data_IF_230334513565
#
_entry.id   IF_230334513565
#
_cell.length_a   1.000
_cell.length_b   1.000
_cell.length_c   1.000
_cell.angle_alpha   90.00
_cell.angle_beta   90.00
_cell.angle_gamma   90.00
#
_symmetry.space_group_name_H-M   'P 1'
#
loop_
_entity.id
_entity.type
_entity.pdbx_description
1 polymer ?
2 non-polymer ?
3 non-polymer ?
4 non-polymer ?
5 non-polymer ?
6 water ?
#
# COMPACT_ATOMS: atom_id res chain seq x y z
N UNK A 1 15.87 -4.26 -7.39
CA UNK A 1 15.43 -5.64 -7.24
C UNK A 1 16.64 -6.51 -6.90
N UNK A 2 16.66 -7.05 -5.68
CA UNK A 2 17.88 -7.67 -5.15
C UNK A 2 18.41 -8.81 -6.02
N UNK A 3 17.52 -9.53 -6.72
CA UNK A 3 18.00 -10.63 -7.55
C UNK A 3 18.69 -10.13 -8.82
N UNK A 4 18.33 -8.93 -9.30
CA UNK A 4 18.97 -8.30 -10.46
C UNK A 4 20.41 -7.89 -10.18
N UNK A 5 20.94 -8.15 -8.99
CA UNK A 5 22.22 -7.62 -8.54
C UNK A 5 23.41 -8.59 -8.66
N UNK A 6 23.30 -9.72 -9.35
CA UNK A 6 24.44 -10.64 -9.45
C UNK A 6 24.91 -11.11 -8.06
N UNK A 7 23.98 -11.69 -7.31
CA UNK A 7 24.32 -12.09 -5.96
C UNK A 7 25.35 -13.22 -5.99
N UNK A 8 26.33 -13.16 -5.09
CA UNK A 8 27.24 -14.28 -4.92
C UNK A 8 26.57 -15.41 -4.14
N UNK A 9 27.19 -16.59 -4.20
CA UNK A 9 26.68 -17.71 -3.43
C UNK A 9 26.63 -17.36 -1.96
N UNK A 10 27.69 -16.72 -1.45
CA UNK A 10 27.66 -16.39 -0.03
C UNK A 10 26.49 -15.47 0.26
N UNK A 11 26.24 -14.49 -0.63
CA UNK A 11 25.13 -13.57 -0.40
C UNK A 11 23.77 -14.29 -0.43
N UNK A 12 23.61 -15.28 -1.32
CA UNK A 12 22.36 -16.01 -1.38
C UNK A 12 22.09 -16.72 -0.05
N UNK A 13 23.13 -17.30 0.56
CA UNK A 13 22.95 -17.95 1.86
C UNK A 13 22.66 -16.93 2.95
N UNK A 14 23.37 -15.81 2.93
CA UNK A 14 23.12 -14.77 3.92
C UNK A 14 21.69 -14.25 3.84
N UNK A 15 21.19 -14.04 2.63
CA UNK A 15 19.81 -13.58 2.51
C UNK A 15 18.84 -14.64 3.05
N UNK A 16 19.07 -15.91 2.67
CA UNK A 16 18.27 -17.00 3.23
C UNK A 16 18.18 -16.91 4.73
N UNK A 17 19.31 -16.75 5.40
CA UNK A 17 19.29 -16.63 6.85
C UNK A 17 18.54 -15.38 7.30
N UNK A 18 18.77 -14.25 6.63
CA UNK A 18 18.10 -13.02 7.04
C UNK A 18 16.58 -13.20 6.99
N UNK A 19 16.09 -13.86 5.96
CA UNK A 19 14.66 -14.06 5.74
C UNK A 19 14.05 -15.15 6.64
N UNK A 20 14.83 -15.82 7.47
CA UNK A 20 14.27 -16.94 8.23
C UNK A 20 13.14 -16.45 9.14
N UNK A 30 -6.55 -11.32 7.17
CA UNK A 30 -6.12 -10.62 5.95
C UNK A 30 -7.31 -10.24 5.04
N UNK A 31 -8.45 -10.94 5.18
CA UNK A 31 -9.66 -10.64 4.42
C UNK A 31 -10.73 -9.98 5.28
N UNK A 32 -10.64 -10.18 6.59
CA UNK A 32 -11.53 -9.50 7.51
C UNK A 32 -11.44 -7.97 7.28
N UNK A 33 -10.28 -7.45 6.82
CA UNK A 33 -10.15 -6.02 6.50
C UNK A 33 -10.80 -5.65 5.14
N UNK A 34 -10.66 -6.49 4.11
CA UNK A 34 -11.41 -6.28 2.86
C UNK A 34 -12.90 -6.18 3.09
N UNK A 35 -13.44 -7.07 3.95
CA UNK A 35 -14.89 -7.09 4.18
C UNK A 35 -15.38 -5.79 4.81
N UNK A 36 -14.58 -5.20 5.70
CA UNK A 36 -14.95 -3.90 6.29
C UNK A 36 -14.93 -2.81 5.24
N UNK A 37 -13.92 -2.82 4.36
CA UNK A 37 -13.90 -1.86 3.25
C UNK A 37 -15.12 -2.04 2.37
N UNK A 38 -15.46 -3.30 2.12
CA UNK A 38 -16.64 -3.56 1.29
C UNK A 38 -17.88 -2.95 1.89
N UNK A 39 -18.07 -3.10 3.21
CA UNK A 39 -19.24 -2.52 3.87
C UNK A 39 -19.29 -1.00 3.75
N UNK A 40 -18.14 -0.35 3.67
CA UNK A 40 -18.12 1.11 3.58
C UNK A 40 -18.43 1.54 2.16
N UNK A 41 -17.90 0.81 1.20
CA UNK A 41 -18.10 1.13 -0.22
C UNK A 41 -19.55 0.89 -0.63
N UNK A 42 -20.14 -0.25 -0.26
CA UNK A 42 -21.45 -0.63 -0.81
C UNK A 42 -22.61 -0.18 0.09
N UNK A 43 -22.60 1.09 0.43
CA UNK A 43 -23.62 1.71 1.27
C UNK A 43 -24.18 2.90 0.50
N UNK A 44 -25.43 3.32 0.79
CA UNK A 44 -25.95 4.42 -0.01
C UNK A 44 -25.41 5.80 0.47
N UNK A 45 -24.49 5.85 1.44
CA UNK A 45 -23.80 7.08 1.78
C UNK A 45 -22.38 6.71 2.21
N UNK A 46 -21.47 7.67 2.15
CA UNK A 46 -20.09 7.45 2.54
C UNK A 46 -19.93 7.93 3.97
N UNK A 47 -19.68 7.01 4.88
CA UNK A 47 -19.56 7.30 6.30
C UNK A 47 -18.09 7.51 6.64
N UNK A 48 -17.66 8.77 6.65
CA UNK A 48 -16.23 9.07 6.82
C UNK A 48 -15.73 8.69 8.20
N UNK A 49 -16.58 8.80 9.22
CA UNK A 49 -16.15 8.40 10.56
C UNK A 49 -15.88 6.89 10.59
N UNK A 50 -16.83 6.11 10.11
CA UNK A 50 -16.63 4.67 10.03
C UNK A 50 -15.41 4.33 9.18
N UNK A 51 -15.21 5.05 8.06
CA UNK A 51 -14.07 4.75 7.19
C UNK A 51 -12.77 5.02 7.93
N UNK A 52 -12.68 6.15 8.65
CA UNK A 52 -11.44 6.46 9.36
C UNK A 52 -11.11 5.40 10.40
N UNK A 53 -12.14 4.86 11.06
CA UNK A 53 -11.93 3.80 12.04
C UNK A 53 -11.45 2.53 11.36
N UNK A 54 -12.01 2.22 10.19
CA UNK A 54 -11.57 1.05 9.44
C UNK A 54 -10.11 1.18 9.05
N UNK A 55 -9.75 2.38 8.57
CA UNK A 55 -8.40 2.61 8.09
C UNK A 55 -7.39 2.43 9.25
N UNK A 56 -7.78 2.85 10.44
CA UNK A 56 -6.89 2.83 11.58
C UNK A 56 -6.80 1.47 12.28
N UNK A 57 -7.77 0.58 12.05
CA UNK A 57 -7.89 -0.62 12.88
C UNK A 57 -6.61 -1.43 12.93
N UNK A 58 -5.95 -1.61 11.78
CA UNK A 58 -4.78 -2.49 11.75
C UNK A 58 -3.46 -1.74 11.88
N UNK A 59 -3.47 -0.54 12.46
CA UNK A 59 -2.22 0.24 12.59
C UNK A 59 -1.08 -0.57 13.23
N UNK A 60 -1.36 -1.28 14.32
CA UNK A 60 -0.26 -1.97 15.01
C UNK A 60 0.27 -3.14 14.19
N UNK A 61 -0.58 -3.85 13.43
CA UNK A 61 -0.06 -4.94 12.60
C UNK A 61 0.74 -4.41 11.43
N UNK A 62 0.26 -3.32 10.81
CA UNK A 62 1.02 -2.63 9.78
C UNK A 62 2.40 -2.19 10.27
N UNK A 63 2.47 -1.63 11.48
CA UNK A 63 3.76 -1.20 12.03
C UNK A 63 4.71 -2.39 12.21
N UNK A 64 4.20 -3.49 12.76
CA UNK A 64 5.05 -4.64 13.00
C UNK A 64 5.56 -5.19 11.69
N UNK A 65 4.69 -5.24 10.68
CA UNK A 65 5.08 -5.75 9.37
C UNK A 65 6.07 -4.84 8.69
N UNK A 66 5.85 -3.52 8.72
CA UNK A 66 6.74 -2.60 8.04
C UNK A 66 8.11 -2.46 8.73
N UNK A 67 8.14 -2.59 10.06
CA UNK A 67 9.43 -2.66 10.76
C UNK A 67 10.22 -3.88 10.36
N UNK A 68 9.55 -5.02 10.24
CA UNK A 68 10.27 -6.25 9.87
C UNK A 68 10.80 -6.14 8.45
N UNK A 69 9.98 -5.62 7.55
CA UNK A 69 10.42 -5.42 6.17
C UNK A 69 11.61 -4.48 6.09
N UNK A 70 11.51 -3.32 6.75
CA UNK A 70 12.56 -2.32 6.61
C UNK A 70 13.85 -2.86 7.22
N UNK A 71 13.74 -3.64 8.30
CA UNK A 71 14.97 -4.17 8.92
C UNK A 71 15.61 -5.21 8.04
N UNK A 72 14.78 -6.08 7.47
CA UNK A 72 15.25 -7.08 6.51
C UNK A 72 15.93 -6.41 5.32
N UNK A 73 15.33 -5.36 4.78
CA UNK A 73 15.94 -4.69 3.63
C UNK A 73 17.21 -3.94 4.00
N UNK A 74 17.29 -3.42 5.22
CA UNK A 74 18.54 -2.81 5.67
C UNK A 74 19.61 -3.88 5.80
N UNK A 75 19.26 -5.02 6.37
CA UNK A 75 20.25 -6.10 6.53
C UNK A 75 20.78 -6.59 5.17
N UNK A 76 19.89 -6.74 4.21
CA UNK A 76 20.35 -7.22 2.91
C UNK A 76 21.21 -6.15 2.23
N UNK A 77 20.79 -4.88 2.34
CA UNK A 77 21.54 -3.81 1.70
C UNK A 77 22.97 -3.85 2.19
N UNK A 78 23.14 -4.12 3.47
CA UNK A 78 24.48 -4.06 4.01
C UNK A 78 25.37 -5.26 3.66
N UNK A 79 24.85 -6.36 3.11
CA UNK A 79 25.77 -7.42 2.63
C UNK A 79 26.21 -7.16 1.21
N UNK A 80 25.66 -6.15 0.54
CA UNK A 80 26.07 -5.80 -0.82
C UNK A 80 27.45 -5.21 -0.89
N UNK A 81 28.09 -5.38 -2.06
CA UNK A 81 29.32 -4.72 -2.34
C UNK A 81 29.07 -3.25 -2.73
N UNK A 82 30.11 -2.44 -2.73
CA UNK A 82 29.96 -1.07 -3.27
C UNK A 82 29.27 -0.97 -4.61
N UNK A 83 29.70 -1.77 -5.59
CA UNK A 83 29.07 -1.80 -6.90
C UNK A 83 27.58 -2.13 -6.80
N UNK A 84 27.25 -3.19 -6.04
CA UNK A 84 25.86 -3.62 -5.89
C UNK A 84 25.00 -2.55 -5.21
N UNK A 85 25.55 -1.89 -4.21
CA UNK A 85 24.80 -0.82 -3.56
C UNK A 85 24.48 0.31 -4.53
N UNK A 86 25.44 0.67 -5.40
CA UNK A 86 25.17 1.73 -6.38
C UNK A 86 24.05 1.33 -7.30
N UNK A 87 24.06 0.07 -7.76
CA UNK A 87 23.00 -0.45 -8.61
C UNK A 87 21.66 -0.41 -7.89
N UNK A 88 21.62 -0.83 -6.63
CA UNK A 88 20.39 -0.82 -5.87
C UNK A 88 19.87 0.60 -5.67
N UNK A 89 20.77 1.53 -5.31
CA UNK A 89 20.32 2.90 -5.05
C UNK A 89 19.85 3.57 -6.33
N UNK A 90 20.51 3.29 -7.45
CA UNK A 90 20.08 3.84 -8.74
C UNK A 90 18.69 3.33 -9.09
N UNK A 91 18.46 2.01 -8.95
CA UNK A 91 17.13 1.45 -9.20
C UNK A 91 16.08 2.05 -8.28
N UNK A 92 16.44 2.25 -7.01
CA UNK A 92 15.53 2.89 -6.06
C UNK A 92 15.09 4.27 -6.56
N UNK A 93 16.03 5.07 -7.08
CA UNK A 93 15.68 6.41 -7.57
C UNK A 93 14.71 6.35 -8.74
N UNK A 94 14.88 5.37 -9.63
CA UNK A 94 14.07 5.28 -10.83
C UNK A 94 12.67 4.75 -10.58
N UNK A 95 12.40 4.24 -9.38
CA UNK A 95 11.15 3.55 -9.11
C UNK A 95 10.17 4.41 -8.31
N UNK A 96 8.90 4.01 -8.37
CA UNK A 96 7.81 4.62 -7.60
C UNK A 96 7.98 6.12 -7.43
N UNK B 2 -13.93 -3.10 -13.86
CA UNK B 2 -14.58 -3.60 -15.07
C UNK B 2 -15.54 -2.50 -15.55
N UNK B 3 -16.01 -2.47 -16.82
CA UNK B 3 -15.72 -3.38 -17.95
C UNK B 3 -16.55 -4.67 -17.88
N UNK B 4 -17.26 -4.84 -16.77
CA UNK B 4 -18.17 -5.95 -16.56
C UNK B 4 -19.59 -5.47 -16.37
N UNK B 5 -19.79 -4.17 -16.21
CA UNK B 5 -21.02 -3.62 -15.67
C UNK B 5 -21.92 -2.97 -16.72
N UNK B 6 -21.52 -2.91 -17.99
CA UNK B 6 -22.41 -2.39 -19.02
C UNK B 6 -22.75 -0.92 -18.78
N UNK B 7 -21.74 -0.11 -18.50
CA UNK B 7 -22.02 1.24 -18.03
C UNK B 7 -22.61 2.08 -19.16
N UNK B 8 -23.74 2.74 -18.87
CA UNK B 8 -24.33 3.68 -19.84
C UNK B 8 -23.41 4.88 -20.03
N UNK B 9 -23.56 5.56 -21.15
CA UNK B 9 -22.69 6.71 -21.39
C UNK B 9 -22.91 7.81 -20.35
N UNK B 10 -24.14 7.95 -19.83
CA UNK B 10 -24.38 8.87 -18.71
C UNK B 10 -23.54 8.47 -17.50
N UNK B 11 -23.57 7.19 -17.15
CA UNK B 11 -22.87 6.71 -15.96
C UNK B 11 -21.36 6.93 -16.08
N UNK B 12 -20.78 6.67 -17.26
CA UNK B 12 -19.34 6.87 -17.43
C UNK B 12 -18.97 8.34 -17.33
N UNK B 13 -19.85 9.23 -17.79
CA UNK B 13 -19.61 10.65 -17.54
C UNK B 13 -19.72 10.98 -16.05
N UNK B 14 -20.69 10.40 -15.35
CA UNK B 14 -20.72 10.57 -13.90
C UNK B 14 -19.43 10.07 -13.29
N UNK B 15 -18.90 8.95 -13.80
CA UNK B 15 -17.68 8.36 -13.24
C UNK B 15 -16.48 9.22 -13.54
N UNK B 16 -16.31 9.61 -14.81
CA UNK B 16 -15.19 10.46 -15.15
C UNK B 16 -15.14 11.64 -14.21
N UNK B 17 -16.30 12.25 -13.96
CA UNK B 17 -16.38 13.43 -13.10
C UNK B 17 -16.04 13.10 -11.64
N UNK B 18 -16.36 11.88 -11.19
CA UNK B 18 -16.05 11.48 -9.82
C UNK B 18 -14.55 11.39 -9.62
N UNK B 19 -13.82 10.90 -10.62
CA UNK B 19 -12.37 10.84 -10.60
C UNK B 19 -11.77 12.16 -11.13
N UNK B 27 -2.61 14.35 -0.51
CA UNK B 27 -2.58 14.89 -1.87
C UNK B 27 -1.23 14.63 -2.55
N UNK B 28 -0.23 15.42 -2.20
CA UNK B 28 1.04 15.41 -2.92
C UNK B 28 1.67 14.02 -2.92
N UNK B 29 2.48 13.69 -3.93
CA UNK B 29 3.07 12.34 -4.02
C UNK B 29 3.91 12.02 -2.80
N UNK B 30 3.74 10.83 -2.19
CA UNK B 30 4.57 10.49 -1.03
C UNK B 30 6.04 10.35 -1.42
N UNK B 31 6.62 11.43 -1.95
CA UNK B 31 7.96 11.40 -2.52
C UNK B 31 9.04 11.67 -1.46
N UNK B 32 8.92 12.78 -0.72
CA UNK B 32 9.81 12.99 0.41
C UNK B 32 9.76 11.83 1.40
N UNK B 33 8.64 11.10 1.42
CA UNK B 33 8.51 9.90 2.26
C UNK B 33 9.44 8.79 1.80
N UNK B 34 9.39 8.48 0.50
CA UNK B 34 10.26 7.48 -0.08
C UNK B 34 11.72 7.81 0.17
N UNK B 35 12.06 9.08 0.11
CA UNK B 35 13.42 9.52 0.40
C UNK B 35 13.83 9.11 1.81
N UNK B 36 12.98 9.40 2.79
CA UNK B 36 13.29 9.00 4.15
C UNK B 36 13.36 7.47 4.27
N UNK B 37 12.47 6.76 3.59
CA UNK B 37 12.60 5.29 3.55
C UNK B 37 13.93 4.86 2.95
N UNK B 38 14.31 5.48 1.84
CA UNK B 38 15.59 5.13 1.25
C UNK B 38 16.72 5.24 2.26
N UNK B 39 16.71 6.34 3.03
CA UNK B 39 17.77 6.61 3.98
C UNK B 39 17.77 5.62 5.14
N UNK B 40 16.61 5.08 5.49
CA UNK B 40 16.58 4.06 6.52
C UNK B 40 17.18 2.75 6.00
N UNK B 41 16.84 2.40 4.77
CA UNK B 41 17.34 1.16 4.19
C UNK B 41 18.84 1.25 3.93
N UNK B 42 19.32 2.38 3.45
CA UNK B 42 20.71 2.48 3.04
C UNK B 42 21.67 2.80 4.21
N UNK B 43 21.18 2.82 5.43
CA UNK B 43 22.00 3.20 6.55
C UNK B 43 22.90 2.05 7.00
N UNK B 44 24.07 2.39 7.60
CA UNK B 44 24.99 1.36 8.06
C UNK B 44 24.35 0.50 9.17
N UNK B 45 23.45 1.08 9.96
CA UNK B 45 22.74 0.31 10.99
C UNK B 45 21.23 0.58 10.89
N UNK B 46 20.42 -0.33 11.43
CA UNK B 46 18.97 -0.11 11.46
C UNK B 46 18.58 0.66 12.72
N UNK B 47 17.88 1.75 12.54
CA UNK B 47 17.53 2.60 13.65
C UNK B 47 16.03 2.42 13.86
N UNK B 48 15.63 1.64 14.87
CA UNK B 48 14.21 1.27 14.98
C UNK B 48 13.36 2.47 15.30
N UNK B 49 13.84 3.37 16.17
CA UNK B 49 12.98 4.49 16.53
C UNK B 49 12.78 5.43 15.34
N UNK B 50 13.83 5.66 14.56
CA UNK B 50 13.65 6.44 13.33
C UNK B 50 12.71 5.73 12.35
N UNK B 51 12.83 4.40 12.22
CA UNK B 51 11.89 3.67 11.36
C UNK B 51 10.45 3.80 11.84
N UNK B 52 10.22 3.73 13.15
CA UNK B 52 8.86 3.89 13.68
C UNK B 52 8.32 5.27 13.35
N UNK B 53 9.17 6.28 13.41
CA UNK B 53 8.70 7.62 13.07
C UNK B 53 8.32 7.73 11.59
N UNK B 54 9.08 7.08 10.69
CA UNK B 54 8.72 7.03 9.27
C UNK B 54 7.42 6.27 9.05
N UNK B 55 7.24 5.13 9.71
CA UNK B 55 5.95 4.40 9.60
C UNK B 55 4.80 5.29 10.04
N UNK B 56 4.94 5.94 11.19
CA UNK B 56 3.85 6.79 11.65
C UNK B 56 3.54 7.92 10.66
N UNK B 57 4.58 8.53 10.10
CA UNK B 57 4.35 9.58 9.11
C UNK B 57 3.63 9.01 7.91
N UNK B 58 3.99 7.79 7.47
CA UNK B 58 3.30 7.15 6.34
C UNK B 58 1.83 6.89 6.60
N UNK B 59 1.42 6.70 7.86
CA UNK B 59 -0.01 6.53 8.18
C UNK B 59 -0.87 7.73 7.78
N UNK B 60 -0.32 8.95 7.80
CA UNK B 60 -1.15 10.08 7.42
C UNK B 60 -1.41 10.10 5.92
N UNK B 61 -0.43 9.76 5.09
CA UNK B 61 -0.67 9.71 3.65
C UNK B 61 -1.60 8.56 3.32
N UNK B 62 -1.38 7.41 3.94
CA UNK B 62 -2.26 6.27 3.73
C UNK B 62 -3.69 6.59 4.10
N UNK B 63 -3.92 7.31 5.20
CA UNK B 63 -5.27 7.65 5.58
C UNK B 63 -5.91 8.48 4.49
N UNK B 64 -5.20 9.51 4.05
CA UNK B 64 -5.73 10.36 2.97
C UNK B 64 -6.06 9.53 1.74
N UNK B 65 -5.13 8.66 1.34
CA UNK B 65 -5.28 7.90 0.11
C UNK B 65 -6.41 6.89 0.22
N UNK B 66 -6.57 6.26 1.38
CA UNK B 66 -7.65 5.29 1.52
C UNK B 66 -9.01 5.96 1.66
N UNK B 67 -9.07 7.13 2.30
CA UNK B 67 -10.34 7.85 2.33
C UNK B 67 -10.77 8.27 0.93
N UNK B 68 -9.83 8.77 0.14
CA UNK B 68 -10.15 9.18 -1.23
C UNK B 68 -10.59 7.99 -2.06
N UNK B 69 -9.92 6.85 -1.90
CA UNK B 69 -10.26 5.66 -2.69
C UNK B 69 -11.62 5.12 -2.29
N UNK B 70 -11.88 5.01 -0.98
CA UNK B 70 -13.21 4.52 -0.56
C UNK B 70 -14.30 5.50 -0.95
N UNK B 71 -14.08 6.81 -0.83
CA UNK B 71 -15.17 7.72 -1.17
C UNK B 71 -15.47 7.65 -2.66
N UNK B 72 -14.43 7.57 -3.49
CA UNK B 72 -14.63 7.44 -4.92
C UNK B 72 -15.42 6.18 -5.25
N UNK B 73 -14.98 5.03 -4.73
CA UNK B 73 -15.68 3.79 -5.03
C UNK B 73 -17.13 3.83 -4.51
N UNK B 74 -17.36 4.48 -3.35
CA UNK B 74 -18.73 4.63 -2.85
C UNK B 74 -19.59 5.47 -3.78
N UNK B 75 -19.04 6.54 -4.32
CA UNK B 75 -19.87 7.36 -5.20
C UNK B 75 -20.15 6.63 -6.50
N UNK B 76 -19.21 5.78 -6.94
CA UNK B 76 -19.46 4.99 -8.14
C UNK B 76 -20.54 3.94 -7.85
N UNK B 77 -20.38 3.22 -6.73
CA UNK B 77 -21.38 2.22 -6.39
C UNK B 77 -22.79 2.80 -6.47
N UNK B 78 -22.96 4.04 -6.02
CA UNK B 78 -24.30 4.62 -5.93
C UNK B 78 -24.77 5.29 -7.21
N UNK B 79 -24.00 5.25 -8.29
CA UNK B 79 -24.62 5.57 -9.57
C UNK B 79 -25.10 4.31 -10.28
N UNK B 80 -24.78 3.12 -9.78
CA UNK B 80 -25.13 1.87 -10.46
C UNK B 80 -26.60 1.48 -10.25
N UNK B 81 -27.14 0.67 -11.18
CA UNK B 81 -28.44 0.02 -11.01
C UNK B 81 -28.32 -1.18 -10.08
N UNK B 82 -29.44 -1.66 -9.52
CA UNK B 82 -29.39 -2.92 -8.74
C UNK B 82 -28.61 -4.06 -9.42
N UNK B 83 -28.91 -4.36 -10.69
CA UNK B 83 -28.20 -5.43 -11.39
C UNK B 83 -26.70 -5.15 -11.51
N UNK B 84 -26.32 -3.88 -11.73
CA UNK B 84 -24.91 -3.51 -11.80
C UNK B 84 -24.22 -3.59 -10.43
N UNK B 85 -24.90 -3.16 -9.36
CA UNK B 85 -24.34 -3.29 -8.02
C UNK B 85 -24.04 -4.73 -7.68
N UNK B 86 -24.94 -5.65 -8.01
CA UNK B 86 -24.65 -7.06 -7.77
C UNK B 86 -23.36 -7.47 -8.44
N UNK B 87 -23.18 -7.10 -9.70
CA UNK B 87 -21.95 -7.46 -10.40
C UNK B 87 -20.73 -6.76 -9.79
N UNK B 88 -20.88 -5.49 -9.43
CA UNK B 88 -19.80 -4.81 -8.73
C UNK B 88 -19.43 -5.58 -7.47
N UNK B 89 -20.42 -6.05 -6.72
CA UNK B 89 -20.13 -6.70 -5.45
C UNK B 89 -19.47 -8.04 -5.66
N UNK B 90 -19.93 -8.81 -6.65
CA UNK B 90 -19.28 -10.06 -7.01
C UNK B 90 -17.81 -9.84 -7.41
N UNK B 91 -17.56 -8.79 -8.21
CA UNK B 91 -16.20 -8.48 -8.67
C UNK B 91 -15.31 -8.13 -7.50
N UNK B 92 -15.86 -7.43 -6.53
CA UNK B 92 -15.12 -7.04 -5.34
C UNK B 92 -14.62 -8.29 -4.60
N UNK B 93 -15.44 -9.33 -4.56
CA UNK B 93 -14.99 -10.58 -3.94
C UNK B 93 -13.84 -11.21 -4.71
N UNK B 94 -13.86 -11.09 -6.02
CA UNK B 94 -12.93 -11.82 -6.86
C UNK B 94 -11.55 -11.20 -6.85
N UNK B 95 -11.43 -9.93 -6.53
CA UNK B 95 -10.12 -9.36 -6.25
C UNK B 95 -9.80 -9.62 -4.77
N UNK B 96 -8.56 -9.91 -4.39
CA UNK B 96 -7.41 -10.02 -5.29
C UNK B 96 -7.16 -11.47 -5.70
#
# INVERSE_FOLDING_TARGET
SFKDLNLTDAQKQQIREIMKGQRDQMKRPPLEERRAMHDIIASDTFDKVKAEAQIAKMEEQRKANMLALMETQNKIYNILTPEQKKQFNANFEKRLT
SFKDLNLTDAQKQQIREIMKGQRDQMKRPPLEERRAMHDIIASDTFDKVKAEAQIAKMEEQRKANMLALMETQNKIYNILTPEQKKQFNANFEKRLT
#
